data_IF_362775397837
#
_entry.id   IF_362775397837
#
_cell.length_a   1.000
_cell.length_b   1.000
_cell.length_c   1.000
_cell.angle_alpha   90.00
_cell.angle_beta   90.00
_cell.angle_gamma   90.00
#
_symmetry.space_group_name_H-M   'P 1'
#
loop_
_entity.id
_entity.type
_entity.pdbx_description
1 polymer ?
#
# COMPACT_ATOMS: atom_id res chain seq x y z
N UNK A 1 -33.10 -4.32 23.69
CA UNK A 1 -33.54 -5.99 23.91
C UNK A 1 -34.01 -6.94 22.62
N UNK A 2 -33.69 -6.83 21.51
CA UNK A 2 -33.82 -7.86 21.10
C UNK A 2 -33.13 -8.84 20.31
N UNK A 3 -33.15 -9.86 20.56
CA UNK A 3 -31.62 -11.22 20.22
C UNK A 3 -32.64 -11.79 18.97
N UNK A 4 -32.30 -11.75 17.59
CA UNK A 4 -32.59 -12.70 16.91
C UNK A 4 -31.52 -13.65 16.08
N UNK A 5 -31.67 -14.80 16.51
CA UNK A 5 -30.54 -16.16 16.24
C UNK A 5 -29.83 -16.14 14.64
N UNK A 6 -29.11 -16.17 14.43
CA UNK A 6 -27.96 -17.30 14.75
C UNK A 6 -28.73 -18.63 13.54
N UNK A 7 -28.42 -18.70 11.89
CA UNK A 7 -28.37 -20.15 12.03
C UNK A 7 -27.06 -20.03 10.18
N UNK A 8 -26.08 -20.72 10.47
CA UNK A 8 -24.69 -20.99 9.63
C UNK A 8 -25.61 -22.58 9.46
N UNK A 9 -25.93 -22.94 7.61
CA UNK A 9 -25.73 -24.24 7.39
C UNK A 9 -24.08 -24.70 7.33
N UNK A 10 -23.68 -25.49 7.82
CA UNK A 10 -22.24 -26.29 7.85
C UNK A 10 -22.60 -27.21 7.18
N UNK A 11 -21.57 -28.20 6.29
CA UNK A 11 -21.59 -29.12 6.07
C UNK A 11 -22.24 -30.22 5.22
N UNK A 12 -21.73 -30.44 4.24
CA UNK A 12 -21.64 -32.19 3.36
C UNK A 12 -20.20 -32.54 2.88
N UNK A 13 -19.26 -33.15 3.90
CA UNK A 13 -18.40 -33.94 3.40
C UNK A 13 -19.17 -34.88 2.89
N UNK A 14 -18.55 -35.63 1.63
CA UNK A 14 -18.96 -36.96 0.92
C UNK A 14 -17.68 -37.88 1.41
N UNK A 15 -17.53 -38.18 2.22
CA UNK A 15 -16.45 -39.74 2.52
C UNK A 15 -17.19 -40.83 1.54
N UNK A 16 -16.83 -41.26 0.69
CA UNK A 16 -16.76 -42.79 -0.44
C UNK A 16 -15.39 -43.42 0.11
N UNK A 17 -15.71 -44.46 1.05
CA UNK A 17 -15.19 -45.54 1.52
C UNK A 17 -15.00 -46.56 0.70
N UNK A 18 -13.26 -46.72 0.39
CA UNK A 18 -13.15 -48.25 0.26
C UNK A 18 -13.59 -49.24 -0.99
N UNK A 19 -13.28 -49.79 -1.58
CA UNK A 19 -13.04 -50.74 -2.45
C UNK A 19 -11.39 -51.45 -2.51
N UNK A 20 -10.69 -52.31 -1.81
CA UNK A 20 -10.08 -53.21 -1.63
C UNK A 20 -10.28 -54.42 -2.99
N UNK A 21 -9.72 -54.84 -3.47
CA UNK A 21 -9.46 -56.05 -4.49
C UNK A 21 -8.04 -56.08 -4.47
N UNK A 22 -7.78 -57.65 -4.03
CA UNK A 22 -6.39 -58.11 -4.10
C UNK A 22 -6.45 -58.54 -5.42
N UNK A 23 -4.93 -58.23 -5.89
CA UNK A 23 -4.49 -59.43 -6.99
C UNK A 23 -2.67 -58.94 -6.37
N UNK A 24 -2.19 -60.67 -6.92
CA UNK A 24 -0.79 -60.89 -6.38
C UNK A 24 -0.47 -60.09 -7.58
N UNK A 25 1.14 -60.87 -7.97
CA UNK A 25 2.40 -59.85 -8.34
C UNK A 25 3.20 -60.83 -9.38
N UNK A 26 2.40 -60.16 -10.97
CA UNK A 26 3.58 -60.47 -11.78
C UNK A 26 4.71 -59.73 -12.08
N UNK A 27 5.71 -61.15 -11.77
CA UNK A 27 7.86 -59.91 -12.17
C UNK A 27 7.40 -59.99 -13.57
N UNK A 28 7.82 -58.52 -13.57
CA UNK A 28 8.64 -57.86 -14.66
C UNK A 28 9.58 -57.19 -14.00
N UNK A 29 10.76 -57.34 -14.85
CA UNK A 29 12.01 -57.13 -14.11
C UNK A 29 12.05 -55.64 -14.37
N UNK A 30 11.96 -55.18 -13.70
CA UNK A 30 13.18 -53.38 -13.51
C UNK A 30 14.57 -53.27 -12.94
N UNK A 31 15.17 -53.01 -14.17
CA UNK A 31 16.20 -52.50 -13.91
C UNK A 31 16.83 -51.55 -12.49
N UNK A 32 17.04 -52.04 -11.65
CA UNK A 32 17.37 -51.24 -10.44
C UNK A 32 18.21 -50.24 -10.65
N UNK A 33 18.31 -49.09 -10.88
CA UNK A 33 19.19 -47.96 -10.82
C UNK A 33 19.50 -48.08 -9.35
N UNK A 34 20.79 -48.58 -9.08
CA UNK A 34 21.31 -48.03 -7.78
C UNK A 34 21.73 -46.75 -7.41
N UNK A 35 20.42 -46.56 -5.87
CA UNK A 35 20.25 -45.25 -5.24
C UNK A 35 21.59 -45.50 -4.78
N UNK A 36 22.48 -44.44 -5.08
CA UNK A 36 23.97 -43.86 -4.54
C UNK A 36 23.56 -43.65 -2.86
N UNK A 37 24.04 -44.53 -2.16
CA UNK A 37 23.95 -44.11 -0.74
C UNK A 37 24.28 -42.64 -0.69
N UNK A 38 23.46 -42.08 0.15
CA UNK A 38 23.72 -40.82 0.79
C UNK A 38 24.39 -40.72 2.04
N UNK A 39 25.32 -40.12 1.67
CA UNK A 39 26.57 -39.75 3.28
C UNK A 39 25.73 -39.40 4.24
N UNK A 40 25.83 -39.64 5.68
CA UNK A 40 25.44 -39.16 6.76
C UNK A 40 25.01 -37.69 6.92
N UNK A 41 25.91 -37.26 6.53
CA UNK A 41 26.22 -35.60 6.43
C UNK A 41 25.38 -35.10 5.97
N UNK A 42 24.68 -35.35 5.06
CA UNK A 42 23.67 -34.52 3.79
C UNK A 42 22.32 -35.06 5.01
N UNK A 43 22.01 -35.51 5.88
CA UNK A 43 20.84 -36.12 6.40
C UNK A 43 20.60 -35.27 7.62
N UNK A 44 21.77 -34.62 8.40
CA UNK A 44 21.27 -33.70 9.38
C UNK A 44 21.14 -32.17 8.78
N UNK A 45 20.33 -31.69 8.94
CA UNK A 45 19.71 -30.35 9.15
C UNK A 45 20.93 -29.22 9.82
N UNK A 46 21.58 -28.60 8.67
CA UNK A 46 22.11 -27.25 9.66
C UNK A 46 21.19 -26.69 9.76
N UNK A 47 21.74 -26.05 11.27
CA UNK A 47 21.35 -24.47 11.61
C UNK A 47 21.41 -23.37 10.92
N UNK A 48 20.75 -22.37 11.16
CA UNK A 48 20.75 -20.77 10.33
C UNK A 48 22.27 -20.55 10.90
N UNK A 49 22.97 -19.90 10.32
CA UNK A 49 24.16 -18.92 10.66
C UNK A 49 23.98 -18.19 11.29
N UNK A 50 24.48 -18.09 12.48
CA UNK A 50 24.60 -16.43 13.31
C UNK A 50 24.34 -15.55 13.06
N UNK A 51 25.27 -15.03 11.79
CA UNK A 51 25.19 -13.38 11.19
C UNK A 51 24.41 -13.34 9.85
N UNK A 52 23.86 -14.63 9.42
CA UNK A 52 23.10 -14.62 8.39
C UNK A 52 24.01 -13.45 7.28
N UNK A 53 25.47 -13.96 7.12
CA UNK A 53 26.10 -13.16 6.52
C UNK A 53 26.19 -14.85 5.23
N UNK A 54 25.95 -14.07 3.67
CA UNK A 54 25.45 -14.88 2.77
C UNK A 54 26.91 -16.67 2.54
N UNK A 55 28.20 -15.99 2.44
CA UNK A 55 29.13 -16.55 2.68
C UNK A 55 29.17 -18.07 2.84
N UNK A 56 28.49 -17.95 4.44
CA UNK A 56 28.27 -18.93 5.87
C UNK A 56 27.49 -19.66 4.83
N UNK A 57 26.18 -19.52 3.94
CA UNK A 57 25.61 -20.18 3.51
C UNK A 57 26.19 -21.69 2.66
N UNK A 58 25.54 -22.80 2.72
CA UNK A 58 26.45 -23.81 1.88
C UNK A 58 26.29 -23.86 0.56
N UNK A 59 27.34 -23.83 -0.03
CA UNK A 59 27.30 -23.78 -1.35
C UNK A 59 26.13 -24.41 -2.07
N UNK A 60 25.18 -24.24 -2.76
CA UNK A 60 24.27 -25.56 -3.72
C UNK A 60 25.00 -25.82 -4.77
N UNK A 61 25.24 -27.30 -5.02
CA UNK A 61 25.82 -28.12 -6.03
C UNK A 61 25.17 -27.61 -7.39
N UNK A 62 25.53 -27.33 -8.45
CA UNK A 62 25.21 -27.04 -9.84
C UNK A 62 24.38 -28.01 -10.18
N UNK A 63 24.40 -29.14 -10.39
CA UNK A 63 23.58 -30.34 -10.41
C UNK A 63 22.10 -30.37 -9.52
N UNK A 64 22.26 -29.61 -8.53
CA UNK A 64 20.96 -29.16 -7.53
C UNK A 64 19.79 -28.13 -8.20
N UNK A 65 20.49 -26.98 -9.21
CA UNK A 65 20.06 -26.22 -10.09
C UNK A 65 19.39 -26.66 -11.03
N UNK A 66 17.96 -26.79 -11.36
CA UNK A 66 17.18 -26.81 -12.87
C UNK A 66 17.35 -26.02 -13.98
N UNK A 67 18.42 -27.05 -14.75
CA UNK A 67 19.01 -26.17 -15.55
C UNK A 67 18.02 -25.08 -16.51
N UNK A 68 16.42 -26.16 -16.68
CA UNK A 68 15.68 -25.69 -17.98
C UNK A 68 14.10 -25.53 -16.88
N UNK A 69 13.21 -24.84 -17.24
CA UNK A 69 11.94 -24.93 -17.14
C UNK A 69 11.10 -25.30 -18.31
N UNK A 70 10.21 -26.17 -18.33
CA UNK A 70 9.30 -26.35 -19.77
C UNK A 70 8.41 -25.11 -20.16
N UNK A 71 8.57 -24.60 -21.17
CA UNK A 71 7.30 -23.74 -21.69
C UNK A 71 5.96 -23.90 -21.21
N UNK A 72 5.32 -22.81 -20.72
CA UNK A 72 3.73 -22.92 -20.07
C UNK A 72 3.30 -22.84 -21.23
N UNK A 73 1.60 -24.11 -20.93
CA UNK A 73 0.68 -23.82 -22.04
C UNK A 73 0.66 -22.73 -22.08
N UNK A 74 -0.03 -22.40 -23.31
CA UNK A 74 -1.21 -21.17 -23.42
C UNK A 74 -1.98 -20.31 -23.05
N UNK A 75 -2.94 -21.73 -22.14
CA UNK A 75 -4.16 -21.79 -21.29
C UNK A 75 -3.37 -20.65 -19.87
N UNK A 76 -2.14 -21.46 -19.03
CA UNK A 76 -1.31 -21.01 -18.25
C UNK A 76 -1.08 -19.78 -18.25
N UNK A 77 -0.75 -19.39 -19.99
CA UNK A 77 -0.21 -17.70 -19.96
C UNK A 77 -1.48 -16.73 -20.13
N UNK A 78 -2.21 -17.50 -21.10
CA UNK A 78 -3.76 -16.44 -20.83
C UNK A 78 -4.38 -16.28 -19.55
N UNK A 79 -4.41 -17.45 -18.63
CA UNK A 79 -4.38 -16.94 -17.24
C UNK A 79 -3.51 -15.94 -16.63
N UNK A 80 -2.24 -15.58 -16.59
CA UNK A 80 -1.64 -14.87 -16.04
C UNK A 80 -1.73 -13.84 -16.59
N UNK A 81 -1.76 -13.62 -17.70
CA UNK A 81 -2.30 -12.83 -18.36
C UNK A 81 -3.20 -11.87 -18.02
N UNK A 82 -4.46 -12.69 -17.39
CA UNK A 82 -5.82 -11.99 -17.16
C UNK A 82 -5.45 -11.74 -15.59
N UNK A 83 -4.75 -12.43 -14.59
CA UNK A 83 -4.40 -11.86 -13.07
C UNK A 83 -3.52 -10.52 -13.51
N UNK A 84 -2.44 -10.76 -13.90
CA UNK A 84 -1.57 -9.47 -13.79
C UNK A 84 -2.53 -7.93 -14.57
N UNK A 85 -3.36 -8.24 -15.23
CA UNK A 85 -4.31 -7.22 -15.68
C UNK A 85 -5.48 -6.42 -14.81
N UNK A 86 -5.93 -7.93 -13.87
CA UNK A 86 -6.38 -7.30 -12.57
C UNK A 86 -6.04 -6.96 -11.55
N UNK A 87 -4.63 -7.19 -11.53
CA UNK A 87 -3.86 -6.21 -10.58
C UNK A 87 -3.42 -5.20 -10.58
N UNK A 88 -2.86 -5.08 -12.07
CA UNK A 88 -2.74 -3.33 -12.32
C UNK A 88 -3.75 -2.48 -11.88
N UNK A 89 -5.23 -2.98 -13.11
CA UNK A 89 -6.40 -1.90 -12.52
C UNK A 89 -6.62 -2.00 -11.03
N UNK A 90 -6.58 -3.23 -10.46
CA UNK A 90 -6.58 -2.70 -8.78
C UNK A 90 -5.78 -1.56 -8.03
N UNK A 91 -4.55 -1.88 -8.82
CA UNK A 91 -3.45 -1.20 -8.08
C UNK A 91 -3.71 0.34 -8.87
N UNK A 92 -4.08 0.56 -9.92
CA UNK A 92 -4.30 2.01 -10.67
C UNK A 92 -5.64 2.92 -9.89
N UNK A 93 -6.38 1.80 -9.70
CA UNK A 93 -8.11 1.99 -8.99
C UNK A 93 -7.63 2.90 -7.21
N UNK A 94 -6.97 2.13 -7.06
CA UNK A 94 -6.04 2.73 -5.48
C UNK A 94 -4.79 3.65 -5.38
N UNK A 95 -4.64 4.14 -6.46
CA UNK A 95 -3.61 5.34 -7.09
C UNK A 95 -4.72 6.23 -6.79
N UNK A 96 -5.26 6.08 -7.97
CA UNK A 96 -6.49 6.80 -8.13
C UNK A 96 -7.68 7.40 -7.03
N UNK A 97 -7.83 6.63 -6.14
CA UNK A 97 -8.47 7.23 -4.88
C UNK A 97 -7.96 7.84 -4.01
N UNK A 98 -6.14 7.64 -4.14
CA UNK A 98 -5.49 8.34 -3.15
C UNK A 98 -5.17 9.40 -3.61
N UNK A 99 -5.17 10.22 -5.02
CA UNK A 99 -5.06 11.21 -5.41
C UNK A 99 -5.60 11.74 -5.35
N UNK A 100 -7.24 11.80 -5.45
CA UNK A 100 -8.54 12.60 -5.46
C UNK A 100 -9.03 12.86 -3.98
N UNK A 101 -8.11 12.01 -3.09
CA UNK A 101 -8.16 12.12 -2.15
C UNK A 101 -7.17 13.67 -1.44
N UNK A 102 -6.24 13.15 -2.29
CA UNK A 102 -4.86 14.67 -1.66
C UNK A 102 -5.93 15.80 -2.74
N UNK A 103 -6.02 15.58 -3.75
CA UNK A 103 -6.81 16.71 -4.40
C UNK A 103 -7.80 17.50 -3.25
N UNK A 104 -8.94 16.71 -3.55
CA UNK A 104 -9.97 17.12 -2.23
C UNK A 104 -9.23 18.12 -1.20
N UNK A 105 -8.43 17.23 -0.69
CA UNK A 105 -7.34 17.96 0.79
C UNK A 105 -6.63 19.34 0.42
N UNK A 106 -6.20 19.03 -0.72
CA UNK A 106 -5.54 20.77 -1.20
C UNK A 106 -6.75 21.42 -1.41
N UNK A 107 -7.76 21.63 -2.33
CA UNK A 107 -8.43 22.29 -2.46
C UNK A 107 -9.21 22.79 -1.33
N UNK A 108 -9.66 22.03 -0.16
CA UNK A 108 -10.06 22.13 1.02
C UNK A 108 -9.08 23.51 2.03
N UNK A 109 -8.02 23.21 1.76
CA UNK A 109 -6.55 24.04 2.44
C UNK A 109 -6.91 25.36 1.55
N UNK A 110 -6.82 25.03 0.20
CA UNK A 110 -6.95 26.71 -0.52
C UNK A 110 -8.16 27.59 -0.15
N UNK A 111 -8.90 26.56 -0.24
CA UNK A 111 -10.39 27.54 0.12
C UNK A 111 -10.24 28.14 1.76
N UNK A 112 -9.97 27.40 2.73
CA UNK A 112 -9.89 27.82 4.10
C UNK A 112 -9.17 29.13 4.35
N UNK A 113 -7.56 28.82 3.55
CA UNK A 113 -6.86 30.38 3.18
C UNK A 113 -7.43 30.99 2.96
N UNK A 114 -7.77 30.97 1.79
CA UNK A 114 -8.68 31.83 1.04
C UNK A 114 -9.64 32.60 1.59
N UNK A 115 -10.20 32.02 2.09
CA UNK A 115 -11.60 32.38 3.69
C UNK A 115 -11.04 33.05 4.40
N UNK A 116 -9.47 32.46 5.23
CA UNK A 116 -8.99 33.18 6.15
C UNK A 116 -8.58 34.35 6.02
N UNK A 117 -7.78 34.74 4.32
CA UNK A 117 -7.74 36.19 4.22
C UNK A 117 -8.54 36.99 4.09
N UNK A 118 -9.51 36.99 3.29
CA UNK A 118 -10.80 37.26 2.88
C UNK A 118 -11.49 37.98 4.57
N UNK A 119 -11.54 36.95 5.59
CA UNK A 119 -12.11 37.29 6.96
C UNK A 119 -10.90 38.33 8.07
N UNK A 120 -9.93 38.36 7.44
CA UNK A 120 -8.55 38.86 8.13
C UNK A 120 -8.85 40.37 7.55
N UNK A 121 -9.43 40.82 6.58
CA UNK A 121 -9.18 41.70 5.53
C UNK A 121 -10.88 42.41 5.94
N UNK A 122 -11.38 41.99 6.15
CA UNK A 122 -12.73 42.30 6.98
C UNK A 122 -12.78 42.45 8.54
N UNK A 123 -12.12 41.60 9.14
CA UNK A 123 -12.14 41.32 10.41
C UNK A 123 -10.96 42.93 11.14
N UNK A 124 -10.60 43.39 10.02
CA UNK A 124 -9.17 44.34 9.90
C UNK A 124 -10.31 45.39 10.51
N UNK A 125 -10.16 46.42 11.50
CA UNK A 125 -10.84 47.46 12.30
C UNK A 125 -9.44 48.57 11.74
N UNK A 126 -10.40 49.16 10.84
CA UNK A 126 -9.27 50.47 10.46
C UNK A 126 -9.60 51.68 10.88
N UNK A 127 -9.05 52.54 11.72
CA UNK A 127 -9.14 54.19 11.99
C UNK A 127 -8.88 55.05 10.75
N UNK A 128 -9.78 55.29 10.14
CA UNK A 128 -9.88 56.81 9.03
C UNK A 128 -9.10 57.64 9.78
N UNK A 129 -7.68 58.16 9.31
CA UNK A 129 -7.25 59.22 9.68
C UNK A 129 -7.38 60.51 8.25
N UNK A 130 -8.56 61.44 8.93
CA UNK A 130 -8.83 62.31 7.98
C UNK A 130 -7.84 63.36 7.66
N UNK A 131 -7.06 64.01 8.72
CA UNK A 131 -6.28 64.78 8.74
C UNK A 131 -5.21 64.82 9.01
N UNK A 132 -4.10 65.04 7.82
CA UNK A 132 -2.60 64.94 7.72
C UNK A 132 -1.89 65.46 9.05
N UNK A 133 -2.16 66.59 9.30
CA UNK A 133 -1.25 67.30 10.28
C UNK A 133 -1.52 66.42 11.64
N UNK A 134 -2.26 65.54 11.61
CA UNK A 134 -1.99 64.36 12.78
C UNK A 134 -1.05 63.50 12.52
N UNK A 135 -0.45 63.20 11.45
CA UNK A 135 0.72 62.10 11.39
C UNK A 135 1.62 62.61 11.84
N UNK A 136 2.40 64.30 11.26
CA UNK A 136 3.13 65.08 11.42
C UNK A 136 3.52 65.10 12.79
N UNK A 137 2.15 65.75 14.02
CA UNK A 137 2.56 65.65 15.14
C UNK A 137 3.01 64.31 16.17
N UNK A 138 2.77 63.57 15.24
CA UNK A 138 2.69 62.23 16.42
C UNK A 138 4.27 61.75 16.59
N UNK A 139 4.77 61.36 17.65
CA UNK A 139 5.91 60.66 17.98
C UNK A 139 6.22 59.42 16.85
N UNK A 140 7.30 59.64 16.56
CA UNK A 140 8.65 58.85 15.28
C UNK A 140 8.19 57.59 16.14
N UNK A 141 7.92 56.94 17.37
CA UNK A 141 7.69 55.92 17.75
C UNK A 141 6.43 54.93 17.15
N UNK A 142 5.40 56.18 17.57
CA UNK A 142 4.12 55.94 17.02
C UNK A 142 3.70 55.44 15.73
N UNK A 143 4.29 56.42 14.87
CA UNK A 143 4.35 56.59 13.13
C UNK A 143 5.09 55.18 12.71
N UNK A 144 5.80 54.28 13.27
CA UNK A 144 6.38 53.71 12.89
C UNK A 144 5.63 51.71 13.26
N UNK A 145 4.58 52.24 14.05
CA UNK A 145 3.41 51.05 14.87
C UNK A 145 2.20 51.46 13.44
N UNK A 146 2.03 52.49 12.72
CA UNK A 146 1.16 53.00 11.86
C UNK A 146 0.92 51.81 10.67
N UNK A 147 0.59 50.76 10.17
CA UNK A 147 -0.05 50.12 8.78
C UNK A 147 -0.70 51.30 8.00
N UNK A 148 -0.52 51.21 6.60
CA UNK A 148 -1.49 51.63 5.67
C UNK A 148 -2.19 50.81 5.33
N UNK A 149 -3.59 51.11 4.89
CA UNK A 149 -4.17 49.91 4.29
C UNK A 149 -5.31 50.67 3.84
N UNK A 150 -5.53 49.47 2.64
CA UNK A 150 -6.41 50.39 0.99
C UNK A 150 -7.92 50.64 2.12
N UNK A 151 -8.53 51.80 1.71
CA UNK A 151 -10.16 52.15 2.51
C UNK A 151 -10.58 52.43 1.26
N UNK A 152 -10.49 52.26 -0.55
CA UNK A 152 -11.61 52.64 -1.61
C UNK A 152 -12.49 51.79 -1.35
N UNK A 153 -12.98 50.88 -1.11
CA UNK A 153 -14.57 50.51 -0.60
C UNK A 153 -14.84 50.33 0.80
N UNK A 154 -14.67 51.25 2.03
CA UNK A 154 -15.53 51.47 3.06
C UNK A 154 -16.02 53.08 2.98
N UNK A 155 -17.22 52.77 2.48
CA UNK A 155 -18.43 53.88 2.65
C UNK A 155 -17.92 54.98 4.27
N UNK A 156 -17.26 55.94 4.49
CA UNK A 156 -17.18 56.57 5.56
C UNK A 156 -18.73 57.19 5.55
N UNK A 157 -19.90 57.58 6.28
CA UNK A 157 -20.03 58.54 6.78
C UNK A 157 -19.81 60.03 7.86
#
# INVERSE_FOLDING_TARGET
MTTENNEQPKSNEATTETNQQANKPSAEKVKTKTKKIQKPENAIPRGQPKSNRPWKTPKTKFSTLKKTQPRLSFEKKMELRNELRAIKEKSRELKEARKEEAIAKHQRRVENAERRLGNERRAEIVQVIKNPSKLKRMKKKQMRLIQKRDLSEVKVV
#
